data_IF_019560211740
#
_entry.id   IF_019560211740
#
_cell.length_a   1.000
_cell.length_b   1.000
_cell.length_c   1.000
_cell.angle_alpha   90.00
_cell.angle_beta   90.00
_cell.angle_gamma   90.00
#
_symmetry.space_group_name_H-M   'P 1'
#
loop_
_entity.id
_entity.type
_entity.pdbx_description
1 polymer ?
#
# COMPACT_ATOMS: atom_id res chain seq x y z
N UNK A 1 -16.93 -6.93 24.62
CA UNK A 1 -15.70 -6.61 23.66
C UNK A 1 -14.72 -6.64 24.04
N UNK A 2 -13.17 -7.35 23.24
CA UNK A 2 -12.25 -7.42 23.51
C UNK A 2 -11.89 -5.79 23.39
N UNK A 3 -10.51 -5.72 24.80
CA UNK A 3 -9.99 -3.81 24.07
C UNK A 3 -9.09 -4.23 23.66
N UNK A 4 -8.53 -3.44 22.72
CA UNK A 4 -8.26 -3.51 21.17
C UNK A 4 -6.35 -3.07 22.10
N UNK A 5 -5.70 -4.15 21.70
CA UNK A 5 -4.09 -3.93 22.52
C UNK A 5 -3.66 -2.75 21.40
N UNK A 6 -3.68 -1.21 22.34
CA UNK A 6 -3.26 0.20 21.89
C UNK A 6 -1.73 -0.30 21.11
N UNK A 7 -0.45 -0.95 21.27
CA UNK A 7 0.34 -1.43 20.78
C UNK A 7 -0.08 -1.67 19.49
N UNK A 8 -0.76 -2.44 19.10
CA UNK A 8 -1.67 -2.54 17.82
C UNK A 8 -1.69 -1.50 16.56
N UNK A 9 -2.95 -0.86 17.25
CA UNK A 9 -3.13 0.39 17.25
C UNK A 9 -2.15 1.41 16.55
N UNK A 10 -1.39 1.43 17.57
CA UNK A 10 0.04 2.83 16.95
C UNK A 10 0.81 1.78 15.79
N UNK A 11 1.11 0.76 15.53
CA UNK A 11 1.82 0.01 14.31
C UNK A 11 0.89 0.04 13.56
N UNK A 12 -0.27 0.17 13.72
CA UNK A 12 -1.52 0.11 12.41
C UNK A 12 -1.51 1.75 11.93
N UNK A 13 -1.62 2.60 12.77
CA UNK A 13 -1.35 3.71 12.95
C UNK A 13 -0.36 4.31 11.83
N UNK A 14 1.01 3.92 12.27
CA UNK A 14 2.19 4.12 11.86
C UNK A 14 2.31 3.74 10.35
N UNK A 15 2.28 2.35 9.88
CA UNK A 15 1.79 1.78 8.80
C UNK A 15 1.21 2.72 7.89
N UNK A 16 -0.79 2.61 8.14
CA UNK A 16 -0.90 3.96 7.31
C UNK A 16 -0.53 5.13 7.60
N UNK A 17 0.05 5.70 8.13
CA UNK A 17 0.74 7.11 7.44
C UNK A 17 1.60 6.52 6.75
N UNK A 18 2.57 5.90 6.81
CA UNK A 18 3.81 5.69 5.68
C UNK A 18 3.25 5.26 4.90
N UNK A 19 2.32 4.47 4.50
CA UNK A 19 1.45 3.69 3.32
C UNK A 19 0.80 5.34 2.53
N UNK A 20 0.35 6.58 3.09
CA UNK A 20 -0.14 7.83 2.69
C UNK A 20 0.96 8.51 2.39
N UNK A 21 1.80 8.75 2.90
CA UNK A 21 2.90 9.56 2.90
C UNK A 21 3.45 8.95 1.26
N UNK A 22 4.16 7.71 1.33
CA UNK A 22 4.37 7.28 -0.08
C UNK A 22 3.73 7.16 -1.22
N UNK A 23 2.37 7.37 -0.84
CA UNK A 23 1.31 7.34 -1.95
C UNK A 23 1.79 8.63 -2.64
N UNK A 24 1.47 9.88 -1.91
CA UNK A 24 1.23 11.24 -2.23
C UNK A 24 2.77 11.81 -2.49
N UNK A 25 3.86 11.04 -1.94
CA UNK A 25 5.13 11.04 -2.63
C UNK A 25 4.78 10.95 -4.22
N UNK A 26 4.84 9.55 -4.12
CA UNK A 26 4.95 8.39 -5.71
C UNK A 26 3.74 9.93 -6.71
N UNK A 27 2.64 10.26 -6.29
CA UNK A 27 1.79 10.74 -6.91
C UNK A 27 2.33 12.30 -7.27
N UNK A 28 2.89 12.97 -6.36
CA UNK A 28 3.87 14.32 -6.37
C UNK A 28 4.74 13.92 -7.47
N UNK A 29 5.31 13.12 -7.29
CA UNK A 29 6.54 12.92 -8.42
C UNK A 29 6.34 12.66 -10.09
N UNK A 30 4.89 11.84 -10.28
CA UNK A 30 4.53 11.58 -11.51
C UNK A 30 4.12 13.37 -11.80
N UNK A 31 3.44 13.96 -11.18
CA UNK A 31 2.63 15.11 -11.34
C UNK A 31 3.95 16.22 -11.70
N UNK A 32 5.06 16.07 -11.31
CA UNK A 32 6.07 16.85 -11.58
C UNK A 32 6.74 16.38 -12.91
N UNK A 33 6.44 15.37 -13.42
CA UNK A 33 7.18 14.95 -14.62
C UNK A 33 8.41 13.74 -14.32
N UNK A 34 8.63 13.63 -13.14
CA UNK A 34 10.05 13.16 -12.75
C UNK A 34 9.84 11.90 -12.63
N UNK A 35 8.87 11.22 -12.24
CA UNK A 35 8.27 9.49 -12.77
C UNK A 35 7.14 9.74 -14.03
N UNK A 36 7.40 8.80 -15.18
CA UNK A 36 6.40 8.61 -16.39
C UNK A 36 5.24 7.49 -15.61
N UNK A 37 4.20 7.76 -16.18
CA UNK A 37 2.56 6.89 -15.65
C UNK A 37 3.54 5.34 -15.77
N UNK A 38 3.99 5.13 -16.69
CA UNK A 38 5.05 4.08 -16.87
C UNK A 38 5.44 3.33 -15.34
N UNK A 39 6.79 4.54 -15.09
CA UNK A 39 7.54 4.45 -13.64
C UNK A 39 6.94 4.44 -12.63
N UNK A 40 5.24 5.02 -12.27
CA UNK A 40 4.81 5.43 -11.29
C UNK A 40 4.33 4.09 -11.17
N UNK A 41 3.29 3.39 -12.52
CA UNK A 41 2.89 1.92 -12.37
C UNK A 41 4.09 1.01 -11.86
N UNK A 42 4.90 0.93 -12.16
CA UNK A 42 6.59 -0.02 -12.22
C UNK A 42 6.41 0.38 -10.65
N UNK A 43 6.64 1.30 -9.80
CA UNK A 43 6.46 1.32 -8.63
C UNK A 43 5.55 0.50 -7.90
N UNK A 44 4.27 0.57 -7.66
CA UNK A 44 2.88 0.15 -7.16
C UNK A 44 3.41 -1.62 -7.78
N UNK A 45 3.42 -2.09 -8.82
CA UNK A 45 3.77 -3.80 -8.90
C UNK A 45 5.54 -4.18 -8.56
N UNK A 46 6.05 -3.49 -8.20
CA UNK A 46 6.97 -4.20 -7.46
C UNK A 46 6.84 -3.71 -5.76
N UNK A 47 5.95 -3.25 -5.20
CA UNK A 47 5.35 -2.90 -3.80
C UNK A 47 4.25 -3.89 -3.62
N UNK A 48 3.66 -4.52 -4.67
CA UNK A 48 2.78 -5.70 -4.55
C UNK A 48 3.72 -7.12 -4.47
N UNK A 49 4.83 -7.32 -5.12
CA UNK A 49 5.79 -8.04 -5.39
C UNK A 49 6.53 -8.74 -4.33
N UNK A 50 6.48 -7.28 -3.37
CA UNK A 50 7.40 -7.14 -2.25
C UNK A 50 6.33 -8.01 -0.71
N UNK A 51 5.07 -7.37 -1.20
CA UNK A 51 3.98 -7.54 -0.53
C UNK A 51 4.06 -9.50 -0.10
N UNK A 52 3.91 -10.33 -1.55
CA UNK A 52 3.83 -11.04 -2.07
C UNK A 52 4.77 -11.86 -1.38
N UNK A 53 5.92 -11.65 -1.19
CA UNK A 53 7.09 -12.44 -1.17
C UNK A 53 7.33 -12.03 0.53
N UNK A 54 7.03 -11.29 1.14
CA UNK A 54 7.19 -10.98 2.58
C UNK A 54 5.58 -11.53 3.78
N UNK A 55 5.05 -12.21 2.70
CA UNK A 55 3.91 -12.96 3.42
C UNK A 55 4.23 -13.90 4.01
N UNK A 56 4.32 -13.99 5.63
CA UNK A 56 4.04 -14.63 6.79
C UNK A 56 3.46 -15.86 6.55
N UNK A 57 3.83 -17.01 6.63
CA UNK A 57 2.81 -18.11 6.77
C UNK A 57 2.15 -17.87 8.19
N UNK A 58 2.06 -17.02 8.91
CA UNK A 58 1.53 -16.79 10.08
C UNK A 58 0.18 -16.36 9.35
N UNK A 59 -1.04 -17.14 10.02
CA UNK A 59 -2.54 -16.85 9.74
C UNK A 59 -3.43 -15.42 10.46
N UNK A 60 -2.70 -15.31 11.40
CA UNK A 60 -2.71 -14.16 12.31
C UNK A 60 -3.15 -13.37 11.23
N UNK A 61 -1.63 -12.81 10.75
CA UNK A 61 -1.37 -12.09 9.70
C UNK A 61 -1.88 -11.90 8.21
N UNK A 62 -2.62 -12.87 7.76
CA UNK A 62 -3.82 -13.10 6.72
C UNK A 62 -3.88 -11.77 5.98
N UNK A 63 -5.30 -10.88 7.03
CA UNK A 63 -5.85 -9.94 7.13
C UNK A 63 -4.85 -8.43 6.85
N UNK A 64 -4.46 -8.56 6.98
CA UNK A 64 -3.54 -7.33 6.70
C UNK A 64 -2.66 -7.32 5.52
N UNK A 65 -2.17 -8.36 5.18
CA UNK A 65 -1.85 -8.72 3.96
C UNK A 65 -2.72 -8.67 2.70
N UNK A 66 -3.81 -8.64 2.67
CA UNK A 66 -5.25 -8.93 2.03
C UNK A 66 -5.34 -7.19 1.73
N UNK A 67 -5.52 -6.61 3.28
CA UNK A 67 -6.06 -5.45 3.20
C UNK A 67 -4.57 -4.46 2.68
N UNK A 68 -3.57 -4.55 2.31
CA UNK A 68 -2.64 -3.97 1.89
C UNK A 68 -2.18 -4.15 0.11
N UNK A 69 -2.74 -5.66 0.24
CA UNK A 69 -2.94 -6.11 -1.85
C UNK A 69 -4.26 -4.99 -2.14
N UNK A 70 -5.21 -5.14 -1.40
CA UNK A 70 -6.69 -4.08 -2.03
C UNK A 70 -6.08 -3.00 -2.49
N UNK A 71 -5.20 -2.16 -1.59
CA UNK A 71 -4.84 -0.71 -1.40
C UNK A 71 -4.00 -0.32 -2.86
N UNK A 72 -2.85 -1.83 -2.61
CA UNK A 72 -2.17 -1.35 -4.04
C UNK A 72 -2.70 -1.39 -5.63
N UNK A 73 -3.75 -2.38 -5.41
CA UNK A 73 -4.41 -3.09 -6.58
C UNK A 73 -5.01 -1.73 -7.15
N UNK A 74 -5.91 -1.31 -6.47
CA UNK A 74 -6.48 0.14 -6.27
C UNK A 74 -6.49 0.94 -7.27
N UNK A 75 -4.83 1.27 -7.10
CA UNK A 75 -4.01 2.57 -7.87
C UNK A 75 -3.59 2.22 -9.00
N UNK A 76 -3.29 0.35 -9.30
CA UNK A 76 -2.76 0.05 -10.42
C UNK A 76 -4.19 -0.25 -11.46
N UNK A 77 -5.31 0.23 -10.90
CA UNK A 77 -6.88 -0.02 -11.73
C UNK A 77 -6.92 1.18 -13.03
N UNK A 78 -6.97 0.96 -13.91
CA UNK A 78 -6.86 2.03 -15.01
C UNK A 78 -8.49 3.06 -14.92
N UNK A 79 -8.00 4.13 -14.54
CA UNK A 79 -8.93 5.45 -14.69
C UNK A 79 -10.09 5.25 -15.83
N UNK A 80 -11.31 4.40 -14.65
CA UNK A 80 -12.14 4.06 -15.61
C UNK A 80 -12.57 5.37 -15.98
N UNK A 81 -11.94 6.06 -16.75
CA UNK A 81 -12.50 7.61 -17.46
C UNK A 81 -14.05 7.59 -17.87
N UNK A 82 -14.90 8.45 -16.88
CA UNK A 82 -16.45 8.50 -17.22
C UNK A 82 -15.84 10.16 -18.28
#
# INVERSE_FOLDING_TARGET
>A
MLERDPRIDAVAASDLVSASVLASLVGMLGAKGILSDEEVREVYEQALYLLETQQSTDEEMTPIYEAAREIIEAQLRPDEDE
#
